data_IF_593191711244
#
_entry.id   IF_593191711244
#
_cell.length_a   1.000
_cell.length_b   1.000
_cell.length_c   1.000
_cell.angle_alpha   90.00
_cell.angle_beta   90.00
_cell.angle_gamma   90.00
#
_symmetry.space_group_name_H-M   'P 1'
#
loop_
_entity.id
_entity.type
_entity.pdbx_description
1 polymer ?
#
# COMPACT_ATOMS: atom_id res chain seq x y z
N UNK A 1 -8.41 8.84 7.38
CA UNK A 1 -8.14 8.56 6.40
C UNK A 1 -9.65 8.65 5.19
N UNK A 2 -9.27 9.43 4.12
CA UNK A 2 -10.03 9.30 3.01
C UNK A 2 -9.47 8.38 1.74
N UNK A 3 -10.95 8.14 0.96
CA UNK A 3 -10.61 6.98 -0.15
C UNK A 3 -11.50 7.77 -1.48
N UNK A 4 -10.77 7.35 -2.59
CA UNK A 4 -11.25 7.88 -3.75
C UNK A 4 -11.70 6.83 -4.74
N UNK A 5 -12.48 6.10 -4.91
CA UNK A 5 -12.53 5.19 -6.25
C UNK A 5 -12.27 6.00 -7.42
N UNK A 6 -11.31 5.50 -8.03
CA UNK A 6 -11.10 5.82 -9.64
C UNK A 6 -11.43 4.87 -10.64
N UNK A 7 -12.40 5.08 -11.60
CA UNK A 7 -12.94 3.96 -12.69
C UNK A 7 -11.62 4.58 -13.77
N UNK A 8 -11.21 3.38 -14.42
CA UNK A 8 -10.45 3.08 -15.25
C UNK A 8 -11.25 2.21 -16.73
N UNK A 9 -12.28 2.46 -16.48
CA UNK A 9 -13.06 1.61 -17.33
C UNK A 9 -13.45 -0.52 -16.91
N UNK A 10 -12.89 -1.06 -17.26
CA UNK A 10 -12.63 -2.40 -17.13
C UNK A 10 -11.84 -2.71 -16.00
N UNK A 11 -11.63 -1.44 -14.74
CA UNK A 11 -10.66 -1.82 -14.03
C UNK A 11 -11.12 -0.50 -12.97
N UNK A 12 -10.99 -0.98 -11.59
CA UNK A 12 -11.65 0.69 -10.88
C UNK A 12 -10.55 -0.03 -9.44
N UNK A 13 -10.33 0.81 -8.79
CA UNK A 13 -9.30 0.46 -8.05
C UNK A 13 -9.38 2.17 -6.65
N UNK A 14 -8.76 1.82 -5.43
CA UNK A 14 -9.25 2.98 -4.45
C UNK A 14 -7.83 3.67 -3.95
N UNK A 15 -7.73 5.08 -4.12
CA UNK A 15 -6.56 5.69 -3.66
C UNK A 15 -7.00 5.99 -2.02
N UNK A 16 -6.39 5.81 -1.64
CA UNK A 16 -6.61 5.81 0.32
C UNK A 16 -5.47 6.44 0.87
N UNK A 17 -5.56 8.06 1.23
CA UNK A 17 -4.97 9.11 1.63
C UNK A 17 -5.41 9.23 3.00
N UNK A 18 -3.84 9.34 3.95
CA UNK A 18 -4.32 9.61 5.27
C UNK A 18 -2.46 9.74 6.07
N UNK A 19 -2.38 10.00 7.13
CA UNK A 19 -1.17 10.00 8.01
C UNK A 19 -1.48 8.63 8.54
N UNK A 20 -0.08 8.10 8.19
CA UNK A 20 0.58 6.68 9.12
C UNK A 20 -0.43 5.74 8.44
N UNK A 21 -1.06 5.62 7.68
CA UNK A 21 -1.69 4.84 6.54
C UNK A 21 -0.61 3.34 6.04
N UNK A 22 0.77 3.85 5.86
CA UNK A 22 1.53 2.50 5.95
C UNK A 22 1.86 1.67 6.47
N UNK A 23 1.59 1.75 8.02
CA UNK A 23 1.65 0.81 9.31
C UNK A 23 -0.10 -0.39 9.26
N UNK A 24 -0.77 0.16 8.30
CA UNK A 24 -2.44 -0.16 8.59
C UNK A 24 -2.68 -1.94 7.42
N UNK A 25 -2.27 -2.63 7.94
CA UNK A 25 -2.22 -3.80 6.77
C UNK A 25 -3.93 -4.58 6.03
N UNK A 26 -4.66 -3.76 6.60
CA UNK A 26 -5.92 -3.72 6.38
C UNK A 26 -6.02 -3.00 4.81
N UNK A 27 -5.46 -2.42 4.52
CA UNK A 27 -5.49 -1.45 3.36
C UNK A 27 -4.86 -2.30 2.23
N UNK A 28 -3.68 -2.66 2.35
CA UNK A 28 -3.11 -3.79 1.72
C UNK A 28 -4.05 -5.40 1.14
N UNK A 29 -4.39 -6.02 2.30
CA UNK A 29 -5.03 -7.09 2.72
C UNK A 29 -5.85 -7.43 1.23
N UNK A 30 -6.77 -6.46 0.72
CA UNK A 30 -8.07 -6.60 -0.51
C UNK A 30 -7.15 -7.10 -1.84
N UNK A 31 -5.76 -6.35 -1.82
CA UNK A 31 -4.87 -5.92 -3.13
C UNK A 31 -4.12 -7.40 -3.36
N UNK A 32 -3.99 -8.09 -2.00
CA UNK A 32 -2.80 -8.91 -2.23
C UNK A 32 -3.57 -10.54 -2.00
N UNK A 33 -2.41 -11.16 -3.00
CA UNK A 33 -3.22 -12.60 -2.49
C UNK A 33 -2.18 -13.25 -2.04
N UNK A 34 -2.55 -14.66 -1.34
CA UNK A 34 -1.75 -15.23 -0.44
C UNK A 34 -0.31 -15.70 -1.07
N UNK A 35 0.54 -15.36 -0.19
CA UNK A 35 1.88 -15.77 -0.40
C UNK A 35 2.93 -14.58 -0.06
N UNK A 36 4.53 -14.45 -0.64
CA UNK A 36 5.49 -13.75 -0.42
C UNK A 36 4.85 -12.45 -1.54
N UNK A 37 5.47 -11.07 -1.11
CA UNK A 37 4.97 -10.10 -1.87
C UNK A 37 6.41 -9.92 -1.73
N UNK A 38 7.10 -9.38 -3.02
CA UNK A 38 8.23 -8.08 -3.04
C UNK A 38 7.77 -6.83 -3.24
N UNK A 39 9.13 -6.29 -2.19
CA UNK A 39 8.43 -4.98 -2.30
C UNK A 39 10.20 -4.39 -2.84
N UNK A 40 9.15 -3.18 -3.92
CA UNK A 40 10.57 -2.61 -4.56
C UNK A 40 10.36 -1.06 -4.48
N UNK A 41 11.77 -0.33 -3.90
CA UNK A 41 11.57 1.07 -3.71
C UNK A 41 13.43 1.40 -3.75
N UNK A 42 13.99 2.29 -4.08
CA UNK A 42 15.07 2.70 -4.36
C UNK A 42 15.88 3.12 -2.60
N UNK A 43 17.32 3.39 -3.06
CA UNK A 43 18.32 3.64 -2.11
C UNK A 43 17.81 4.68 -0.80
N UNK A 44 16.69 6.02 -1.58
CA UNK A 44 16.33 6.89 -0.46
C UNK A 44 15.19 6.86 0.62
N UNK A 45 14.76 5.80 -0.01
CA UNK A 45 13.30 5.70 0.50
C UNK A 45 12.98 4.35 0.97
N UNK A 46 13.95 3.40 0.94
CA UNK A 46 13.98 2.03 1.49
C UNK A 46 14.26 2.73 3.03
N UNK A 47 15.78 3.13 3.67
CA UNK A 47 15.71 3.39 5.00
C UNK A 47 14.83 4.24 5.87
N UNK A 48 14.07 4.83 4.83
CA UNK A 48 12.96 5.63 5.89
C UNK A 48 11.45 5.09 6.00
N UNK A 49 11.17 4.20 5.20
CA UNK A 49 9.84 3.63 5.33
C UNK A 49 9.67 1.61 5.19
N UNK A 50 11.19 0.98 4.37
CA UNK A 50 10.86 -0.07 4.31
C UNK A 50 10.62 -0.68 5.62
N UNK A 51 11.33 -0.25 6.74
CA UNK A 51 10.61 -1.37 7.91
C UNK A 51 9.52 -1.19 8.40
N UNK A 52 9.07 0.09 8.39
CA UNK A 52 7.38 0.36 9.06
C UNK A 52 6.40 -0.26 8.24
N UNK A 53 6.87 -0.59 7.03
CA UNK A 53 6.02 -1.25 5.54
C UNK A 53 6.52 -2.92 5.90
N UNK A 54 7.12 -3.94 6.19
CA UNK A 54 7.53 -5.12 6.33
C UNK A 54 7.01 -5.64 8.05
N UNK A 55 6.75 -4.71 8.75
CA UNK A 55 6.10 -4.69 10.18
C UNK A 55 4.76 -4.54 9.97
N UNK A 56 4.12 -4.51 9.08
CA UNK A 56 2.72 -4.28 9.22
C UNK A 56 1.69 -4.94 8.68
#
# INVERSE_FOLDING_TARGET
MRSLCVDLGQRSYPIHTGTGILADSALFAPALSKGPVAVVTDSNVAPLYLETLQDT
#
